data_IF_811974581593
#
_entry.id   IF_811974581593
#
_cell.length_a   1.000
_cell.length_b   1.000
_cell.length_c   1.000
_cell.angle_alpha   90.00
_cell.angle_beta   90.00
_cell.angle_gamma   90.00
#
_symmetry.space_group_name_H-M   'P 1'
#
loop_
_entity.id
_entity.type
_entity.pdbx_description
1 polymer ?
#
# COMPACT_ATOMS: atom_id res chain seq x y z
N UNK A 1 9.28 -0.92 -29.94
CA UNK A 1 10.47 -0.06 -30.56
C UNK A 1 11.09 0.55 -28.96
N UNK A 2 12.15 -0.31 -28.63
CA UNK A 2 12.76 0.04 -27.12
C UNK A 2 14.38 1.00 -27.51
N UNK A 3 13.75 2.37 -27.79
CA UNK A 3 14.85 3.32 -28.00
C UNK A 3 15.84 2.93 -27.01
N UNK A 4 17.06 3.55 -27.38
CA UNK A 4 18.33 3.15 -27.04
C UNK A 4 18.79 4.27 -25.62
N UNK A 5 18.51 4.16 -24.72
CA UNK A 5 19.10 4.67 -23.41
C UNK A 5 19.86 5.51 -23.49
N UNK A 6 20.53 6.21 -23.36
CA UNK A 6 21.91 7.63 -23.60
C UNK A 6 21.80 7.85 -21.96
N UNK A 7 22.88 7.29 -21.20
CA UNK A 7 22.81 8.03 -19.72
C UNK A 7 23.46 9.69 -19.51
N UNK A 8 23.92 9.90 -20.62
CA UNK A 8 24.15 11.46 -20.56
C UNK A 8 22.82 12.26 -20.82
N UNK A 9 22.12 11.43 -21.34
CA UNK A 9 20.59 12.61 -21.43
C UNK A 9 19.70 12.70 -20.67
N UNK A 10 19.67 11.78 -18.98
CA UNK A 10 18.94 11.54 -17.96
C UNK A 10 18.61 12.80 -17.60
N UNK A 11 18.57 13.64 -17.39
CA UNK A 11 18.28 15.26 -16.97
C UNK A 11 17.36 16.03 -18.21
N UNK A 12 17.72 15.67 -19.46
CA UNK A 12 16.51 15.95 -20.46
C UNK A 12 15.50 15.03 -20.25
N UNK A 13 15.36 13.51 -20.46
CA UNK A 13 14.62 12.64 -20.45
C UNK A 13 13.88 12.64 -19.60
N UNK A 14 14.18 13.20 -18.24
CA UNK A 14 13.26 13.91 -17.10
C UNK A 14 12.65 14.87 -17.06
N UNK A 15 13.40 16.22 -17.65
CA UNK A 15 12.62 17.31 -18.15
C UNK A 15 11.42 16.85 -19.06
N UNK A 16 11.56 16.51 -20.01
CA UNK A 16 11.34 15.91 -21.39
C UNK A 16 9.64 15.11 -20.76
N UNK A 17 9.79 13.93 -20.23
CA UNK A 17 8.50 13.42 -19.07
C UNK A 17 7.53 14.50 -18.35
N UNK A 18 8.73 15.48 -17.78
CA UNK A 18 7.66 16.41 -16.90
C UNK A 18 6.74 17.37 -17.66
N UNK A 19 7.29 17.61 -18.51
CA UNK A 19 6.43 18.81 -19.78
C UNK A 19 5.39 18.43 -20.47
N UNK A 20 5.41 16.77 -20.67
CA UNK A 20 4.78 16.03 -21.29
C UNK A 20 3.83 15.36 -20.93
N UNK A 21 3.50 14.89 -19.73
CA UNK A 21 2.95 14.18 -19.07
C UNK A 21 1.48 13.71 -19.37
N UNK A 22 0.92 14.48 -19.99
CA UNK A 22 -0.18 14.27 -20.66
C UNK A 22 -0.11 13.17 -22.19
N UNK A 23 0.56 13.34 -23.02
CA UNK A 23 1.41 12.21 -23.61
C UNK A 23 2.08 11.03 -23.24
N UNK A 24 2.75 10.84 -22.18
CA UNK A 24 2.90 9.63 -21.42
C UNK A 24 1.84 9.11 -20.26
N UNK A 25 0.79 8.36 -21.03
CA UNK A 25 0.25 7.69 -20.12
C UNK A 25 0.71 6.22 -19.50
N UNK A 26 0.65 6.46 -18.39
CA UNK A 26 0.52 4.83 -17.24
C UNK A 26 1.32 4.23 -17.56
N UNK A 27 2.31 3.83 -18.64
CA UNK A 27 3.48 2.94 -19.13
C UNK A 27 5.11 3.13 -19.43
N UNK A 28 5.13 4.16 -20.18
CA UNK A 28 6.48 4.80 -20.79
C UNK A 28 6.93 5.49 -19.40
N UNK A 29 6.66 6.07 -18.54
CA UNK A 29 7.36 6.69 -17.32
C UNK A 29 7.99 5.55 -16.71
N UNK A 30 7.21 4.43 -16.44
CA UNK A 30 7.69 3.27 -15.54
C UNK A 30 8.79 2.61 -16.12
N UNK A 31 8.77 2.20 -17.56
CA UNK A 31 10.37 2.01 -18.06
C UNK A 31 11.53 2.74 -18.19
N UNK A 32 11.00 4.15 -18.57
CA UNK A 32 11.95 5.35 -17.93
C UNK A 32 13.14 5.27 -16.72
N UNK A 33 11.97 5.22 -15.78
CA UNK A 33 12.77 5.14 -14.18
C UNK A 33 13.15 4.40 -13.89
N UNK A 34 12.70 2.56 -14.61
CA UNK A 34 13.24 1.93 -14.08
C UNK A 34 14.56 1.74 -14.65
N UNK A 35 14.75 2.10 -15.92
CA UNK A 35 16.21 2.25 -16.78
C UNK A 35 17.56 2.88 -15.88
N UNK A 36 16.93 4.52 -15.87
CA UNK A 36 17.32 5.20 -15.00
C UNK A 36 17.66 5.05 -13.59
N UNK A 37 17.21 4.99 -12.83
CA UNK A 37 17.32 3.87 -11.72
C UNK A 37 18.64 2.53 -11.55
N UNK A 38 18.14 1.86 -12.46
CA UNK A 38 19.23 0.68 -12.93
C UNK A 38 20.65 0.93 -13.36
N UNK A 39 20.52 2.19 -14.24
CA UNK A 39 21.91 2.65 -14.70
C UNK A 39 22.38 3.47 -13.12
N UNK A 40 21.70 4.15 -12.72
CA UNK A 40 22.60 4.80 -11.14
C UNK A 40 23.15 3.71 -10.46
N UNK A 41 21.87 2.62 -10.53
CA UNK A 41 22.52 1.95 -9.48
C UNK A 41 23.95 1.12 -9.53
N UNK A 42 24.38 0.86 -10.80
CA UNK A 42 25.53 0.49 -11.23
C UNK A 42 26.32 1.81 -11.04
N UNK A 43 26.20 2.74 -10.95
CA UNK A 43 27.15 3.78 -10.52
C UNK A 43 27.20 4.39 -8.91
N UNK A 44 26.61 3.38 -8.35
CA UNK A 44 26.42 3.52 -6.91
C UNK A 44 25.56 4.51 -6.49
N UNK A 45 25.30 4.43 -4.57
CA UNK A 45 24.57 5.42 -3.86
C UNK A 45 24.31 6.71 -4.82
N UNK A 46 25.44 7.62 -5.14
CA UNK A 46 25.19 9.10 -5.26
C UNK A 46 24.46 9.13 -6.62
N UNK A 47 24.81 8.32 -7.28
CA UNK A 47 23.95 8.44 -9.07
C UNK A 47 22.57 8.02 -8.35
N UNK A 48 22.38 7.17 -7.54
CA UNK A 48 20.88 6.79 -7.64
C UNK A 48 19.72 7.91 -6.55
N UNK A 49 20.49 8.38 -5.39
CA UNK A 49 20.47 9.64 -5.01
C UNK A 49 19.53 11.15 -6.00
N UNK A 50 20.85 11.13 -6.66
CA UNK A 50 20.62 12.54 -8.25
C UNK A 50 19.26 11.47 -8.69
N UNK A 51 19.01 10.52 -9.07
CA UNK A 51 17.61 10.11 -10.11
C UNK A 51 16.60 10.15 -9.04
N UNK A 52 16.25 9.74 -8.15
CA UNK A 52 15.59 9.94 -7.05
C UNK A 52 15.21 11.52 -6.65
N UNK A 53 16.29 12.23 -6.70
CA UNK A 53 15.68 13.72 -6.49
C UNK A 53 15.40 14.10 -7.73
N UNK A 54 15.73 13.34 -9.47
CA UNK A 54 15.09 14.23 -9.92
C UNK A 54 13.66 13.67 -10.45
N UNK A 55 13.06 12.71 -10.19
CA UNK A 55 12.08 12.01 -10.12
C UNK A 55 11.16 12.37 -9.03
N UNK A 56 11.55 13.12 -7.86
CA UNK A 56 10.66 13.86 -6.63
C UNK A 56 10.62 14.86 -7.08
N UNK A 57 11.28 16.04 -7.82
CA UNK A 57 11.28 17.35 -8.63
C UNK A 57 10.74 17.34 -9.53
N UNK A 58 10.55 16.74 -10.74
CA UNK A 58 10.11 15.78 -11.97
C UNK A 58 8.51 15.60 -12.01
N UNK A 59 7.79 15.54 -10.11
CA UNK A 59 7.18 14.63 -10.01
C UNK A 59 6.20 13.82 -10.76
N UNK A 60 7.42 12.63 -11.27
CA UNK A 60 6.98 11.19 -11.78
C UNK A 60 6.59 10.23 -11.36
N UNK A 61 5.43 9.41 -11.33
CA UNK A 61 4.98 8.20 -10.60
C UNK A 61 5.74 7.21 -10.80
N UNK A 62 6.37 6.85 -9.84
CA UNK A 62 7.19 5.47 -9.69
C UNK A 62 6.47 4.02 -8.93
N UNK A 63 4.78 4.49 -8.96
CA UNK A 63 4.65 3.33 -7.60
C UNK A 63 4.57 1.68 -8.69
N UNK A 64 4.58 1.87 -9.52
CA UNK A 64 4.64 0.69 -10.33
C UNK A 64 6.08 0.56 -10.77
N UNK A 65 6.91 0.78 -10.33
CA UNK A 65 8.47 0.49 -10.94
C UNK A 65 9.04 -0.33 -9.84
N UNK A 66 9.20 -1.58 -10.76
CA UNK A 66 10.17 -2.63 -9.69
C UNK A 66 11.70 -2.29 -10.34
N UNK A 67 12.40 -3.04 -9.49
CA UNK A 67 13.98 -2.65 -9.79
C UNK A 67 14.82 -3.73 -9.13
N UNK A 68 15.79 -3.94 -10.21
CA UNK A 68 17.14 -4.46 -9.36
C UNK A 68 17.76 -4.28 -9.26
N UNK A 69 18.70 -4.16 -8.04
CA UNK A 69 20.04 -3.54 -7.80
C UNK A 69 20.82 -4.78 -7.73
N UNK A 70 22.40 -4.45 -8.15
CA UNK A 70 23.65 -4.98 -7.94
C UNK A 70 23.60 -6.10 -7.14
N UNK A 71 23.64 -7.05 -6.52
CA UNK A 71 23.89 -7.35 -4.99
C UNK A 71 24.43 -7.19 -3.97
N UNK A 72 25.42 -6.47 -4.57
CA UNK A 72 26.76 -5.80 -3.28
C UNK A 72 25.90 -4.60 -3.19
N UNK A 73 24.86 -3.53 -3.80
CA UNK A 73 24.37 -2.47 -3.82
C UNK A 73 24.29 -2.15 -2.17
N UNK A 74 25.51 -0.99 -2.03
CA UNK A 74 25.39 -0.26 -0.73
C UNK A 74 23.40 0.81 -0.08
N UNK A 75 22.75 0.03 0.29
CA UNK A 75 21.73 0.68 0.27
C UNK A 75 22.06 1.40 1.92
N UNK A 76 22.78 1.31 2.48
CA UNK A 76 23.29 1.81 3.79
C UNK A 76 24.24 3.31 3.57
N UNK A 77 25.02 3.42 2.83
CA UNK A 77 25.03 4.90 2.02
C UNK A 77 23.70 5.56 1.24
N UNK A 78 23.41 4.96 0.93
CA UNK A 78 21.94 5.47 -0.17
C UNK A 78 21.00 5.79 0.78
N UNK A 79 20.86 5.29 2.22
CA UNK A 79 19.95 5.80 3.43
C UNK A 79 20.49 6.83 3.96
N UNK A 80 21.85 7.12 3.63
CA UNK A 80 22.61 7.93 5.33
C UNK A 80 22.78 9.56 4.40
N UNK A 81 22.47 9.18 2.95
CA UNK A 81 22.84 10.71 1.96
C UNK A 81 21.46 11.41 2.11
N UNK A 82 20.08 10.77 2.53
CA UNK A 82 18.99 11.77 3.28
C UNK A 82 17.87 11.88 1.87
N UNK A 83 18.34 12.05 0.31
CA UNK A 83 17.59 11.99 -0.53
C UNK A 83 16.47 10.85 -0.46
N UNK A 84 16.36 9.53 0.00
CA UNK A 84 15.55 8.61 0.07
C UNK A 84 14.94 8.69 1.47
N UNK A 85 14.66 9.64 2.08
CA UNK A 85 13.80 10.00 3.53
C UNK A 85 13.19 10.75 2.79
N UNK A 86 13.42 12.02 1.83
CA UNK A 86 12.49 12.87 1.66
C UNK A 86 11.30 12.45 0.31
N UNK A 87 12.27 11.52 -0.69
CA UNK A 87 11.51 10.48 -1.90
C UNK A 87 10.82 9.73 -1.43
N UNK A 88 10.70 9.14 -0.14
CA UNK A 88 9.51 8.06 0.75
C UNK A 88 8.78 8.79 0.73
N UNK A 89 8.52 9.88 1.20
CA UNK A 89 7.96 10.59 1.99
C UNK A 89 6.24 11.11 0.55
N UNK A 90 6.97 11.03 -0.22
CA UNK A 90 6.28 11.57 -2.03
C UNK A 90 5.90 10.30 -2.91
N UNK A 91 5.96 9.12 -2.09
CA UNK A 91 6.01 7.87 -3.12
C UNK A 91 7.31 7.16 -3.73
N UNK A 92 7.82 8.56 -4.59
CA UNK A 92 9.17 8.50 -5.37
C UNK A 92 10.39 7.73 -4.64
N UNK A 93 10.38 6.89 -3.50
CA UNK A 93 11.27 6.42 -2.61
C UNK A 93 11.06 4.44 -2.80
N UNK A 94 9.39 4.25 -3.32
CA UNK A 94 9.38 3.02 -2.73
C UNK A 94 9.94 2.28 -3.78
N UNK A 95 10.46 2.31 -4.94
CA UNK A 95 11.03 1.23 -5.77
C UNK A 95 12.61 0.90 -4.55
N UNK A 96 13.28 1.93 -4.29
CA UNK A 96 14.44 1.52 -3.73
C UNK A 96 14.58 0.78 -2.10
N UNK A 97 13.33 1.22 -1.75
CA UNK A 97 12.68 0.87 -0.46
C UNK A 97 12.42 -0.94 -0.40
N UNK A 98 11.58 -1.03 -1.73
CA UNK A 98 11.61 -2.43 -2.07
C UNK A 98 12.52 -3.42 -2.23
N UNK A 99 13.09 -2.56 -2.94
CA UNK A 99 14.82 -3.36 -3.45
C UNK A 99 15.42 -3.43 -2.03
N UNK A 100 15.84 -2.73 -1.02
CA UNK A 100 16.24 -2.68 0.25
C UNK A 100 15.62 -4.04 0.99
N UNK A 101 14.26 -3.74 1.47
CA UNK A 101 13.87 -4.83 1.77
C UNK A 101 13.62 -6.35 1.29
N UNK A 102 14.05 -6.83 -0.54
CA UNK A 102 14.13 -8.05 -0.77
C UNK A 102 15.33 -8.42 -0.39
N UNK A 103 16.52 -7.69 -0.07
CA UNK A 103 18.23 -8.16 0.55
C UNK A 103 17.73 -8.61 1.96
N UNK A 104 17.72 -6.87 3.21
CA UNK A 104 17.86 -6.76 4.06
C UNK A 104 16.51 -6.24 4.57
N UNK A 105 15.65 -7.10 4.80
CA UNK A 105 14.27 -6.55 5.31
C UNK A 105 13.99 -5.98 6.81
N UNK A 106 15.33 -6.53 7.55
CA UNK A 106 14.80 -5.81 8.93
C UNK A 106 15.33 -4.19 8.82
N UNK A 107 16.69 -4.16 8.34
CA UNK A 107 17.08 -3.05 8.01
C UNK A 107 16.59 -1.91 7.27
N UNK A 108 16.08 -2.33 6.34
CA UNK A 108 14.83 -1.49 5.43
C UNK A 108 13.47 -0.94 6.72
N UNK A 109 12.91 -1.44 7.11
CA UNK A 109 12.34 -1.62 7.98
C UNK A 109 12.33 -0.74 9.39
N UNK A 110 13.77 -0.77 10.05
CA UNK A 110 14.05 0.01 10.94
C UNK A 110 14.39 1.15 10.45
N UNK A 111 14.70 1.49 9.26
CA UNK A 111 15.37 2.94 8.82
C UNK A 111 14.04 3.31 8.54
N UNK A 112 13.05 3.02 8.20
CA UNK A 112 11.89 3.37 7.60
C UNK A 112 10.84 4.00 8.43
N UNK A 113 10.81 3.07 9.56
CA UNK A 113 10.56 3.75 11.03
C UNK A 113 11.04 5.01 11.59
N UNK A 114 12.18 4.86 11.36
CA UNK A 114 12.89 6.32 12.12
C UNK A 114 13.02 7.24 10.95
N UNK A 115 12.95 6.72 9.60
CA UNK A 115 12.85 8.32 9.11
C UNK A 115 11.45 8.96 8.14
N UNK A 116 10.29 7.76 7.83
CA UNK A 116 9.10 7.89 7.41
C UNK A 116 8.11 7.55 8.29
N UNK A 117 8.44 6.43 9.15
CA UNK A 117 6.81 6.76 10.51
C UNK A 117 6.10 5.37 9.56
N UNK A 118 5.40 5.53 10.22
CA UNK A 118 4.32 3.92 10.07
C UNK A 118 3.64 4.30 8.44
N UNK A 119 3.49 5.72 8.29
CA UNK A 119 3.02 5.72 6.84
C UNK A 119 3.82 5.36 5.57
N UNK A 120 5.35 4.99 5.69
CA UNK A 120 6.53 4.81 5.01
C UNK A 120 6.76 3.15 4.86
N UNK A 121 5.84 2.69 6.09
CA UNK A 121 6.04 1.28 6.22
C UNK A 121 5.34 -0.05 5.40
N UNK A 122 4.54 0.89 4.52
CA UNK A 122 3.34 0.10 3.84
C UNK A 122 4.07 -0.61 2.67
N UNK A 123 4.95 0.07 2.33
CA UNK A 123 5.82 -0.81 1.22
C UNK A 123 6.76 -1.72 1.03
N UNK A 124 6.89 -1.61 2.70
CA UNK A 124 8.45 -3.15 2.94
C UNK A 124 7.51 -4.31 4.27
N UNK A 125 6.05 -3.86 4.66
CA UNK A 125 4.92 -4.86 5.09
C UNK A 125 4.61 -5.39 4.14
N UNK A 126 4.27 -5.28 2.92
CA UNK A 126 3.89 -5.24 1.96
C UNK A 126 4.18 -5.94 0.40
N UNK A 127 5.50 -5.48 0.21
CA UNK A 127 6.39 -5.49 -0.78
C UNK A 127 6.84 -6.49 -1.72
N UNK A 128 5.85 -7.96 -1.34
CA UNK A 128 6.71 -8.71 -2.39
C UNK A 128 5.11 -9.44 -3.16
N UNK A 129 4.51 -8.42 -4.01
CA UNK A 129 3.42 -8.37 -4.41
C UNK A 129 2.85 -9.89 -5.41
N UNK A 130 3.74 -10.65 -5.58
CA UNK A 130 4.07 -12.04 -5.96
C UNK A 130 4.97 -13.27 -5.13
N UNK A 131 5.38 -12.68 -4.28
CA UNK A 131 6.48 -13.83 -3.23
C UNK A 131 5.89 -14.03 -2.28
N UNK A 132 5.40 -13.32 -1.39
CA UNK A 132 5.11 -13.44 -0.08
C UNK A 132 4.22 -14.93 0.32
N UNK A 133 5.65 -15.59 1.03
CA UNK A 133 5.04 -17.33 1.46
C UNK A 133 4.42 -16.52 2.77
N UNK A 134 3.47 -17.55 3.72
CA UNK A 134 3.59 -17.60 5.03
C UNK A 134 4.47 -16.82 5.60
N UNK A 135 5.30 -17.06 5.72
CA UNK A 135 6.50 -16.46 6.25
C UNK A 135 6.50 -14.99 6.52
N UNK A 136 6.19 -14.80 5.62
CA UNK A 136 6.31 -12.82 5.15
C UNK A 136 5.30 -12.34 5.62
N UNK A 137 4.07 -12.52 5.41
CA UNK A 137 2.58 -12.61 6.32
C UNK A 137 3.35 -12.53 7.71
N UNK A 138 3.19 -13.79 8.41
CA UNK A 138 3.72 -13.52 10.03
C UNK A 138 4.95 -12.60 9.97
N UNK A 139 6.05 -12.23 9.97
CA UNK A 139 6.83 -11.16 9.89
C UNK A 139 5.94 -10.01 9.69
N UNK A 140 5.82 -9.61 8.67
CA UNK A 140 4.67 -8.18 8.48
C UNK A 140 4.13 -7.93 9.61
N UNK A 141 2.88 -9.28 10.26
CA UNK A 141 2.08 -9.23 11.31
C UNK A 141 2.62 -8.21 12.70
N UNK A 142 4.08 -9.38 12.70
CA UNK A 142 4.83 -8.70 13.82
C UNK A 142 4.96 -7.69 14.22
N UNK A 143 5.04 -7.32 13.19
CA UNK A 143 6.24 -5.49 12.92
C UNK A 143 4.86 -4.78 13.03
N UNK A 144 3.50 -5.13 12.66
CA UNK A 144 2.03 -3.99 12.92
C UNK A 144 1.90 -4.06 14.32
N UNK A 145 2.36 -5.66 15.15
CA UNK A 145 2.04 -5.53 16.64
C UNK A 145 2.86 -4.51 17.16
N UNK A 146 4.38 -4.13 16.78
CA UNK A 146 5.40 -3.86 17.50
C UNK A 146 4.91 -1.99 17.36
N UNK A 147 4.32 -1.54 16.28
CA UNK A 147 4.07 -0.18 16.15
C UNK A 147 3.12 -0.09 17.58
N UNK A 148 3.08 1.51 17.68
CA UNK A 148 2.18 2.02 18.43
C UNK A 148 0.97 2.48 17.77
N UNK A 149 -0.18 3.33 18.35
CA UNK A 149 -1.04 3.51 17.93
C UNK A 149 -1.04 4.63 16.66
N UNK A 150 -0.22 5.44 16.71
CA UNK A 150 -0.09 6.63 15.84
C UNK A 150 0.67 5.95 14.49
N UNK A 151 1.81 5.15 14.47
CA UNK A 151 2.28 4.61 13.71
C UNK A 151 0.90 3.58 12.98
N UNK A 152 0.77 2.57 13.78
CA UNK A 152 -0.53 2.13 12.99
C UNK A 152 -1.72 2.94 12.05
N UNK A 153 -1.98 4.12 12.65
CA UNK A 153 -2.70 5.30 12.53
C UNK A 153 -1.76 5.92 10.91
N UNK A 154 -1.05 6.05 11.02
CA UNK A 154 -0.26 6.77 9.74
C UNK A 154 -0.05 5.60 8.65
N UNK A 155 0.09 4.28 9.16
CA UNK A 155 -0.02 2.99 7.64
C UNK A 155 -0.93 3.07 7.15
N UNK A 156 -2.29 3.13 7.80
CA UNK A 156 -3.40 3.31 7.06
C UNK A 156 -3.98 4.22 7.21
N UNK A 157 -3.72 5.43 6.97
CA UNK A 157 -3.83 6.80 6.12
C UNK A 157 -3.32 6.88 5.10
N UNK A 158 -1.88 6.09 5.27
CA UNK A 158 -0.67 6.10 3.98
C UNK A 158 -1.48 5.57 2.74
N UNK A 159 -2.10 4.41 3.65
CA UNK A 159 -1.96 2.72 2.53
C UNK A 159 -3.90 3.59 2.30
N UNK A 160 -4.32 4.38 1.99
CA UNK A 160 -5.51 4.30 0.62
C UNK A 160 -4.99 3.53 -0.18
N UNK A 161 -4.25 2.58 -0.83
CA UNK A 161 -3.76 1.45 -1.21
C UNK A 161 -3.74 0.43 -0.78
N UNK A 162 -3.11 0.21 0.62
CA UNK A 162 -3.35 -1.03 1.76
C UNK A 162 -4.91 -1.76 1.24
N UNK A 163 -5.62 -0.88 1.79
CA UNK A 163 -6.79 -1.07 1.97
C UNK A 163 -7.69 -1.11 0.72
N UNK A 164 -6.94 -0.67 -0.69
CA UNK A 164 -7.80 -0.72 -1.75
C UNK A 164 -7.36 -1.66 -3.00
N UNK A 165 -5.79 -1.81 -3.08
CA UNK A 165 -5.36 -2.42 -4.17
C UNK A 165 -4.71 -4.36 -3.60
N UNK A 166 -4.26 -4.68 -2.49
CA UNK A 166 -3.98 -5.44 -2.09
C UNK A 166 -4.47 -6.43 -1.28
N UNK A 167 -6.25 -5.85 -1.25
CA UNK A 167 -6.86 -6.97 0.28
C UNK A 167 -6.73 -8.27 0.16
N UNK A 168 -6.93 -8.66 -0.53
CA UNK A 168 -6.94 -10.62 -0.96
C UNK A 168 -5.95 -11.17 0.42
N UNK A 169 -5.16 -10.86 0.55
CA UNK A 169 -3.71 -10.63 2.10
C UNK A 169 -4.35 -10.35 3.30
N UNK A 170 -5.78 -9.58 3.48
CA UNK A 170 -5.92 -9.41 4.69
C UNK A 170 -6.33 -9.95 5.77
N UNK A 171 -7.04 -11.10 5.04
CA UNK A 171 -7.14 -12.84 6.22
C UNK A 171 -6.27 -13.18 6.92
N UNK A 172 -5.30 -13.45 6.07
CA UNK A 172 -3.94 -14.00 5.89
C UNK A 172 -3.06 -13.07 7.15
N UNK A 173 -3.03 -11.70 6.86
CA UNK A 173 -2.30 -11.23 7.74
C UNK A 173 -3.09 -10.70 9.02
N UNK A 174 -4.48 -10.49 8.60
CA UNK A 174 -5.30 -10.57 10.47
C UNK A 174 -4.74 -12.06 10.91
N UNK A 175 -4.94 -13.05 10.30
CA UNK A 175 -4.95 -14.13 11.50
C UNK A 175 -3.63 -14.41 11.77
N UNK A 176 -2.48 -13.88 11.45
CA UNK A 176 -1.27 -13.69 11.94
C UNK A 176 -0.92 -12.95 13.19
N UNK A 177 -1.57 -11.90 13.49
CA UNK A 177 -1.52 -11.04 14.44
C UNK A 177 -2.23 -12.10 15.87
N UNK A 178 -1.39 -11.64 16.63
CA UNK A 178 -1.31 -12.74 18.48
C UNK A 178 -1.92 -11.85 18.98
N UNK A 179 -2.15 -10.41 18.92
CA UNK A 179 -3.32 -9.31 19.80
C UNK A 179 -4.54 -9.35 18.97
N UNK A 180 -5.36 -9.67 19.54
CA UNK A 180 -6.75 -10.25 19.41
C UNK A 180 -7.48 -8.76 19.42
N UNK A 181 -7.57 -7.85 20.05
CA UNK A 181 -7.42 -6.08 19.71
C UNK A 181 -7.42 -5.77 18.49
N UNK A 182 -5.80 -5.89 18.20
CA UNK A 182 -5.40 -5.58 16.75
C UNK A 182 -5.89 -6.57 15.75
N UNK A 183 -5.98 -7.48 15.97
CA UNK A 183 -6.88 -8.56 14.85
C UNK A 183 -8.00 -8.10 14.70
N UNK A 184 -9.11 -8.10 15.49
CA UNK A 184 -10.26 -7.39 15.09
C UNK A 184 -10.41 -5.98 14.66
N UNK A 185 -9.19 -4.58 15.13
CA UNK A 185 -9.09 -3.79 14.83
C UNK A 185 -9.32 -4.04 12.63
N UNK A 186 -8.18 -4.27 12.59
CA UNK A 186 -7.73 -4.48 11.17
C UNK A 186 -8.81 -5.20 10.66
N UNK A 187 -9.51 -6.06 10.83
CA UNK A 187 -10.67 -6.85 10.24
C UNK A 187 -12.06 -5.43 10.20
N UNK A 188 -12.11 -4.97 11.61
CA UNK A 188 -13.32 -4.14 11.04
C UNK A 188 -12.57 -2.61 10.17
N UNK A 189 -11.23 -2.47 10.18
CA UNK A 189 -11.32 -1.68 9.13
C UNK A 189 -11.16 -2.09 7.48
N UNK A 190 -11.29 -3.45 7.64
CA UNK A 190 -11.39 -3.84 6.14
C UNK A 190 -12.78 -4.16 5.84
N UNK A 191 -14.05 -4.23 6.94
CA UNK A 191 -15.08 -4.21 6.59
C UNK A 191 -15.38 -2.44 5.98
N UNK A 192 -14.38 -1.39 5.92
CA UNK A 192 -15.15 0.00 5.39
C UNK A 192 -14.62 -0.48 3.51
N UNK A 193 -14.64 -1.93 3.25
CA UNK A 193 -14.09 -1.76 1.63
C UNK A 193 -15.78 -2.13 0.80
N UNK A 194 -16.70 -2.27 2.04
CA UNK A 194 -18.64 -1.76 1.63
C UNK A 194 -18.41 -0.21 0.74
N UNK A 195 -17.76 0.52 0.83
CA UNK A 195 -17.50 2.05 0.71
C UNK A 195 -16.54 2.06 -0.81
N UNK A 196 -15.90 1.38 -0.60
CA UNK A 196 -14.94 1.23 -2.39
C UNK A 196 -15.33 0.16 -2.99
N UNK A 197 -15.90 -0.49 -2.59
CA UNK A 197 -16.88 -1.45 -4.35
C UNK A 197 -15.54 -2.75 -3.59
N UNK A 198 -14.79 -2.93 -2.44
CA UNK A 198 -14.21 -5.00 -2.26
C UNK A 198 -15.43 -5.28 -1.71
N UNK A 199 -16.55 -5.47 -1.90
CA UNK A 199 -17.55 -5.97 -0.81
C UNK A 199 -17.44 -7.72 -1.09
N UNK A 200 -16.51 -8.28 -1.47
CA UNK A 200 -16.48 -9.97 -1.30
C UNK A 200 -15.37 -9.80 -0.02
N UNK A 201 -14.43 -8.98 0.28
CA UNK A 201 -13.75 -9.12 1.10
C UNK A 201 -14.42 -8.55 2.65
N UNK A 202 -14.89 -7.50 2.30
CA UNK A 202 -16.11 -7.10 3.49
C UNK A 202 -16.33 -7.87 3.72
N UNK A 203 -17.34 -8.99 3.28
CA UNK A 203 -18.47 -9.88 3.66
C UNK A 203 -17.49 -10.82 4.49
N UNK A 204 -16.11 -11.41 3.87
CA UNK A 204 -14.70 -12.05 4.13
C UNK A 204 -14.69 -12.26 5.81
N UNK A 205 -14.72 -10.91 5.69
CA UNK A 205 -14.29 -10.07 7.25
C UNK A 205 -15.14 -9.99 8.19
N UNK A 206 -16.77 -9.85 7.37
CA UNK A 206 -17.64 -10.04 8.56
C UNK A 206 -18.16 -11.23 9.33
N UNK A 207 -17.55 -12.40 8.24
CA UNK A 207 -17.84 -13.75 8.61
C UNK A 207 -16.92 -14.76 9.70
N UNK A 208 -15.54 -13.76 9.45
CA UNK A 208 -14.69 -14.10 10.54
C UNK A 208 -14.79 -13.16 11.73
N UNK A 209 -15.33 -11.70 11.56
CA UNK A 209 -15.91 -11.27 12.92
C UNK A 209 -16.39 -11.81 14.15
N UNK A 210 -17.37 -12.93 13.87
CA UNK A 210 -18.08 -13.66 14.74
C UNK A 210 -19.29 -14.27 14.03
N UNK A 211 -20.47 -14.57 14.77
CA UNK A 211 -21.43 -15.06 14.47
C UNK A 211 -22.94 -14.10 13.76
N UNK A 212 -24.00 -14.27 12.89
CA UNK A 212 -24.72 -13.79 12.15
C UNK A 212 -25.13 -11.95 12.74
N UNK A 213 -25.36 -12.44 14.55
CA UNK A 213 -25.55 -11.19 15.25
C UNK A 213 -24.92 -10.26 15.22
N UNK A 214 -23.40 -10.08 15.92
CA UNK A 214 -22.21 -9.25 15.64
C UNK A 214 -22.19 -9.02 14.53
N UNK A 215 -22.24 -9.40 13.41
CA UNK A 215 -22.10 -9.05 12.19
C UNK A 215 -23.18 -7.88 11.26
N UNK A 216 -24.35 -7.62 12.22
CA UNK A 216 -25.69 -7.01 12.06
C UNK A 216 -25.21 -6.06 12.91
N UNK A 217 -24.65 -6.29 14.21
CA UNK A 217 -24.59 -5.17 14.75
C UNK A 217 -22.88 -4.21 14.84
N UNK A 218 -22.33 -4.87 13.81
CA UNK A 218 -20.84 -4.34 13.06
C UNK A 218 -21.54 -2.93 11.93
N UNK A 219 -22.55 -3.81 11.51
CA UNK A 219 -23.05 -3.05 9.78
C UNK A 219 -23.99 -1.93 10.17
N UNK A 220 -24.56 -1.99 11.46
CA UNK A 220 -25.56 -1.01 12.41
C UNK A 220 -24.62 -0.32 12.57
N UNK A 221 -23.59 -0.19 13.18
CA UNK A 221 -22.67 0.65 13.78
C UNK A 221 -21.19 1.15 12.54
N UNK A 222 -21.53 0.70 11.51
CA UNK A 222 -20.18 0.76 10.80
C UNK A 222 -20.32 2.44 9.94
N UNK A 223 -19.29 3.54 10.77
CA UNK A 223 -18.91 4.84 10.21
C UNK A 223 -18.23 4.84 9.29
N UNK A 224 -18.72 5.26 7.97
CA UNK A 224 -17.46 5.32 7.11
C UNK A 224 -16.51 6.21 7.20
N UNK A 225 -15.64 5.80 6.66
CA UNK A 225 -14.08 6.63 6.94
C UNK A 225 -14.16 7.90 6.00
N UNK A 226 -13.55 9.60 6.40
CA UNK A 226 -14.07 9.95 5.05
C UNK A 226 -12.55 9.67 4.35
N UNK A 227 -11.75 9.38 4.75
CA UNK A 227 -10.53 8.90 3.87
C UNK A 227 -10.94 8.21 2.87
N UNK A 228 -11.39 6.92 2.91
CA UNK A 228 -11.93 6.30 1.94
C UNK A 228 -12.28 6.67 0.82
N UNK A 229 -11.72 7.14 -0.59
CA UNK A 229 -12.02 7.68 -1.61
C UNK A 229 -11.55 7.28 -3.17
N UNK A 230 -12.50 7.25 -4.39
CA UNK A 230 -13.66 8.25 -3.93
C UNK A 230 -14.59 6.55 -3.44
N UNK A 231 -15.96 7.54 -3.65
CA UNK A 231 -17.00 5.92 -2.75
C UNK A 231 -17.32 5.56 -4.02
N UNK A 232 -17.56 4.15 -3.84
CA UNK A 232 -18.24 3.49 -4.76
C UNK A 232 -19.72 3.17 -4.69
N UNK A 233 -20.93 3.32 -5.20
CA UNK A 233 -22.05 2.91 -4.78
C UNK A 233 -22.09 2.16 -4.33
N UNK A 234 -22.59 1.78 -3.38
CA UNK A 234 -23.13 0.53 -2.88
C UNK A 234 -23.95 -0.39 -3.65
N UNK A 235 -23.32 -2.12 -3.47
CA UNK A 235 -23.90 -2.82 -4.10
C UNK A 235 -25.00 -3.64 -3.51
N UNK A 236 -26.14 -3.07 -3.00
CA UNK A 236 -27.41 -2.73 -2.04
C UNK A 236 -28.05 -4.55 -2.31
N UNK A 237 -27.98 -4.66 -3.67
CA UNK A 237 -28.88 -6.11 -3.87
C UNK A 237 -27.93 -7.14 -3.34
N UNK A 238 -26.47 -7.53 -3.47
CA UNK A 238 -26.00 -8.18 -3.03
C UNK A 238 -25.78 -8.30 -1.31
N UNK A 239 -25.55 -7.08 -0.61
CA UNK A 239 -25.72 -6.83 0.44
C UNK A 239 -27.01 -7.65 0.76
N UNK A 240 -27.79 -6.79 0.37
CA UNK A 240 -29.03 -7.13 0.85
C UNK A 240 -29.42 -8.98 0.95
N UNK A 241 -29.26 -9.81 -0.25
CA UNK A 241 -29.04 -11.24 -0.24
C UNK A 241 -28.22 -11.67 0.87
N UNK A 242 -26.83 -11.57 1.45
CA UNK A 242 -26.14 -11.56 2.56
C UNK A 242 -26.83 -11.42 3.90
N UNK A 243 -27.02 -10.27 4.07
CA UNK A 243 -27.89 -9.89 5.48
C UNK A 243 -28.93 -10.65 5.45
N UNK A 244 -29.88 -10.96 4.64
CA UNK A 244 -30.79 -12.15 4.68
C UNK A 244 -30.24 -13.25 4.82
N UNK A 245 -28.96 -13.66 4.86
CA UNK A 245 -28.99 -14.73 5.10
C UNK A 245 -28.46 -14.78 6.69
N UNK A 246 -28.48 -13.80 7.50
CA UNK A 246 -27.95 -13.43 8.66
C UNK A 246 -29.40 -13.76 9.71
N UNK A 247 -30.25 -12.47 8.94
CA UNK A 247 -31.74 -12.44 9.60
C UNK A 247 -32.81 -12.53 8.50
N UNK A 248 -34.41 -13.01 9.63
CA UNK A 248 -35.14 -12.62 8.96
C UNK A 248 -35.93 -11.06 8.27
N UNK A 249 -35.21 -10.41 9.28
CA UNK A 249 -36.17 -9.11 9.82
C UNK A 249 -35.61 -8.15 8.36
N UNK A 250 -36.71 -7.92 7.97
CA UNK A 250 -36.80 -6.79 6.55
C UNK A 250 -36.76 -5.66 7.78
N UNK A 251 -37.51 -5.22 8.34
CA UNK A 251 -37.03 -3.70 8.59
C UNK A 251 -35.52 -3.44 9.13
N UNK A 252 -35.17 -4.14 9.85
CA UNK A 252 -33.46 -4.47 10.40
C UNK A 252 -32.50 -4.49 9.30
N UNK A 253 -32.97 -4.65 8.09
CA UNK A 253 -31.91 -4.81 6.52
C UNK A 253 -32.46 -3.41 5.93
N UNK A 254 -33.66 -3.16 5.90
CA UNK A 254 -33.70 -1.80 5.49
C UNK A 254 -33.06 -0.22 5.91
N UNK A 255 -33.02 -0.76 7.37
CA UNK A 255 -32.23 0.47 8.20
C UNK A 255 -30.97 0.39 8.15
N UNK A 256 -30.51 -1.36 8.23
CA UNK A 256 -28.50 -0.78 7.88
C UNK A 256 -28.37 -0.84 6.13
N UNK A 257 -29.40 -1.02 5.01
CA UNK A 257 -28.86 -1.02 3.46
C UNK A 257 -29.20 1.02 3.82
N UNK A 258 -30.13 1.82 4.09
CA UNK A 258 -30.43 3.10 4.39
C UNK A 258 -29.22 3.52 5.23
N UNK A 259 -29.15 3.37 6.00
CA UNK A 259 -27.10 3.77 7.21
C UNK A 259 -26.20 3.87 6.28
N UNK A 260 -25.71 2.32 5.50
CA UNK A 260 -24.92 2.51 4.58
C UNK A 260 -24.54 3.21 3.10
N UNK A 261 -25.95 3.93 3.31
CA UNK A 261 -26.15 4.67 1.81
C UNK A 261 -25.70 6.10 2.08
N UNK A 262 -26.19 6.27 3.24
CA UNK A 262 -26.13 8.15 3.76
C UNK A 262 -24.34 8.44 4.02
#
# INVERSE_FOLDING_TARGET
MYGIFLPDRLDKGFAFLAANRNIYQSGLEEGFVRQALKSAADRGPDAVNGVLRMIREGNVDTRNAYMEFPPDFDFQTLASAGELKTAVKTGAGSPALRAWAMKDRDAAYQWTMENAGGGGACEILLGRRNQGGPQDVAWSAARYEEMDADQRKALSDSARHFMTRDMEWIPAFSDAIRDPVLKEELRLRAVQGLFNGRNYLAERMLEVLGPPERRLEILENLQRDPQVTPPMPLDEERLRKKISAWTQDQSRIDAIINHLKS
#
